data_IF_077876873989
#
_entry.id   IF_077876873989
#
_cell.length_a   1.000
_cell.length_b   1.000
_cell.length_c   1.000
_cell.angle_alpha   90.00
_cell.angle_beta   90.00
_cell.angle_gamma   90.00
#
_symmetry.space_group_name_H-M   'P 1'
#
loop_
_entity.id
_entity.type
_entity.pdbx_description
1 polymer ?
#
# COMPACT_ATOMS: atom_id res chain seq x y z
N UNK A 1 3.68 17.56 -4.68
CA UNK A 1 4.82 18.18 -5.34
C UNK A 1 4.94 19.37 -5.02
N UNK A 2 4.35 20.48 -5.00
CA UNK A 2 5.03 21.96 -5.25
C UNK A 2 5.22 22.07 -3.94
N UNK A 3 4.13 21.91 -2.68
CA UNK A 3 4.69 22.27 -1.17
C UNK A 3 5.60 21.28 -1.06
N UNK A 4 6.06 20.38 -1.46
CA UNK A 4 7.22 19.54 -0.87
C UNK A 4 8.70 20.36 -1.37
N UNK A 5 8.76 20.88 -2.92
CA UNK A 5 9.53 21.89 -3.33
C UNK A 5 9.58 22.78 -2.69
N UNK A 6 9.11 23.59 -2.15
CA UNK A 6 8.93 24.65 -1.39
C UNK A 6 9.19 24.83 0.02
N UNK A 7 9.42 23.30 0.44
CA UNK A 7 10.17 22.98 1.95
C UNK A 7 11.37 22.49 1.74
N UNK A 8 11.96 22.45 0.19
CA UNK A 8 12.95 21.28 0.10
C UNK A 8 14.27 22.86 -0.48
N UNK A 9 13.14 23.99 -0.89
CA UNK A 9 14.14 24.51 -2.20
C UNK A 9 14.27 26.24 -1.16
N UNK A 10 15.47 27.40 -1.03
CA UNK A 10 15.90 27.78 -1.33
C UNK A 10 14.89 28.91 -1.92
N UNK A 11 14.94 28.69 -3.27
CA UNK A 11 14.30 29.47 -4.20
C UNK A 11 12.83 29.95 -4.10
N UNK A 12 12.15 30.89 -4.27
CA UNK A 12 10.54 30.69 -4.14
C UNK A 12 10.23 30.17 -5.50
N UNK A 13 9.43 29.62 -5.70
CA UNK A 13 8.41 29.04 -6.81
C UNK A 13 7.84 29.85 -7.83
N UNK A 14 8.56 30.15 -8.66
CA UNK A 14 8.02 31.24 -9.65
C UNK A 14 6.19 30.53 -10.67
N UNK A 15 5.39 31.11 -11.06
CA UNK A 15 4.50 30.62 -11.51
C UNK A 15 4.85 29.86 -12.53
N UNK A 16 6.02 29.90 -13.69
CA UNK A 16 6.52 28.96 -14.54
C UNK A 16 6.84 27.80 -14.33
N UNK A 17 7.78 28.04 -13.13
CA UNK A 17 8.27 26.71 -11.89
C UNK A 17 7.13 25.91 -11.67
N UNK A 18 6.17 26.45 -11.31
CA UNK A 18 4.64 25.71 -10.69
C UNK A 18 4.28 25.17 -12.01
N UNK A 19 3.76 25.70 -12.91
CA UNK A 19 3.53 25.31 -14.45
C UNK A 19 4.53 23.68 -14.56
N UNK A 20 5.35 23.91 -14.63
CA UNK A 20 6.06 22.95 -14.98
C UNK A 20 6.37 21.73 -14.06
N UNK A 21 6.20 21.84 -13.51
CA UNK A 21 6.25 21.08 -11.92
C UNK A 21 4.97 20.37 -12.08
N UNK A 22 3.91 20.92 -12.09
CA UNK A 22 2.59 20.55 -12.18
C UNK A 22 2.66 19.80 -13.85
N UNK A 23 3.09 20.10 -14.74
CA UNK A 23 2.91 19.20 -16.18
C UNK A 23 3.63 17.72 -16.37
N UNK A 24 4.27 18.04 -14.98
CA UNK A 24 5.91 17.26 -14.56
C UNK A 24 4.75 15.71 -13.71
N UNK A 25 4.28 16.36 -12.71
CA UNK A 25 3.36 15.85 -12.15
C UNK A 25 2.17 15.01 -12.67
N UNK A 26 1.79 15.36 -13.54
CA UNK A 26 0.37 14.91 -14.59
C UNK A 26 0.87 14.01 -15.48
N UNK A 27 1.81 14.54 -16.25
CA UNK A 27 2.54 13.20 -17.36
C UNK A 27 2.95 11.79 -16.31
N UNK A 28 3.72 11.96 -14.61
CA UNK A 28 3.77 10.67 -13.98
C UNK A 28 2.28 10.00 -13.82
N UNK A 29 1.57 11.29 -13.72
CA UNK A 29 0.11 10.89 -13.07
C UNK A 29 -0.63 9.59 -14.33
N UNK A 30 -0.15 10.14 -15.50
CA UNK A 30 -0.89 9.61 -16.44
C UNK A 30 -0.23 8.55 -17.30
N UNK A 31 1.11 8.32 -16.95
CA UNK A 31 1.69 6.57 -16.56
C UNK A 31 0.85 5.78 -16.81
N UNK A 32 1.20 4.63 -17.95
CA UNK A 32 0.31 3.79 -17.78
C UNK A 32 0.76 2.40 -16.47
N UNK A 33 0.09 1.90 -16.17
CA UNK A 33 -0.22 1.15 -14.76
C UNK A 33 0.80 -0.23 -15.01
N UNK A 34 1.67 -0.27 -14.72
CA UNK A 34 2.45 -1.51 -14.83
C UNK A 34 2.11 -2.97 -14.14
N UNK A 35 1.77 -3.91 -14.28
CA UNK A 35 1.27 -4.64 -13.51
C UNK A 35 2.40 -5.79 -13.35
N UNK A 36 3.00 -6.15 -11.63
CA UNK A 36 4.06 -7.28 -11.73
C UNK A 36 3.36 -8.66 -11.85
N UNK A 37 4.47 -9.22 -12.56
CA UNK A 37 3.63 -10.38 -13.30
C UNK A 37 3.58 -11.68 -11.98
N UNK A 38 2.14 -12.23 -12.18
CA UNK A 38 1.45 -13.28 -11.35
C UNK A 38 0.99 -12.49 -10.41
N UNK A 39 0.97 -11.14 -10.25
CA UNK A 39 -0.36 -10.71 -8.77
C UNK A 39 -1.75 -10.81 -9.67
N UNK A 40 -1.75 -11.07 -10.89
CA UNK A 40 -3.30 -11.39 -10.91
C UNK A 40 -4.16 -12.23 -10.58
N UNK A 41 -2.94 -13.64 -11.16
CA UNK A 41 -3.26 -14.82 -10.83
C UNK A 41 -3.30 -14.82 -9.31
N UNK A 42 -2.43 -14.55 -8.63
CA UNK A 42 -2.34 -14.50 -7.16
C UNK A 42 -3.45 -13.75 -6.18
N UNK A 43 -4.05 -13.00 -6.58
CA UNK A 43 -5.29 -12.61 -6.42
C UNK A 43 -6.61 -12.88 -6.51
N UNK A 44 -6.41 -13.19 -7.88
CA UNK A 44 -7.54 -14.58 -8.40
C UNK A 44 -7.58 -16.04 -7.25
N UNK A 45 -6.57 -16.18 -7.23
CA UNK A 45 -6.24 -17.37 -5.96
C UNK A 45 -6.92 -17.21 -4.71
N UNK A 46 -6.57 -15.72 -3.99
CA UNK A 46 -6.81 -16.28 -3.08
C UNK A 46 -8.55 -15.41 -2.63
N UNK A 47 -8.67 -14.72 -3.74
CA UNK A 47 -10.29 -14.57 -3.76
C UNK A 47 -10.86 -15.42 -3.68
N UNK A 48 -10.56 -16.86 -5.06
CA UNK A 48 -11.36 -17.98 -4.83
C UNK A 48 -11.29 -18.90 -3.84
N UNK A 49 -10.58 -18.73 -2.88
CA UNK A 49 -10.54 -19.26 -1.32
C UNK A 49 -10.99 -18.49 0.11
N UNK A 50 -11.89 -17.78 -0.41
CA UNK A 50 -13.14 -16.93 0.39
C UNK A 50 -12.15 -16.05 1.16
N UNK A 51 -10.75 -15.73 0.79
CA UNK A 51 -10.65 -14.27 1.38
C UNK A 51 -11.06 -13.57 1.14
N UNK A 52 -11.62 -12.60 2.14
CA UNK A 52 -11.57 -11.36 2.09
C UNK A 52 -10.91 -10.15 1.10
N UNK A 53 -10.45 -9.22 0.15
CA UNK A 53 -9.41 -8.53 0.07
C UNK A 53 -9.74 -7.87 0.18
N UNK A 54 -9.34 -6.49 0.82
CA UNK A 54 -9.10 -4.91 0.98
C UNK A 54 -7.98 -4.46 0.43
N UNK A 55 -7.90 -3.47 -0.40
CA UNK A 55 -6.64 -2.55 -1.05
C UNK A 55 -6.93 -1.36 0.19
N UNK A 56 -6.03 -1.23 0.65
CA UNK A 56 -5.10 0.08 1.38
C UNK A 56 -4.39 0.65 0.81
N UNK A 57 -4.21 1.85 0.18
CA UNK A 57 -3.40 2.57 -0.47
C UNK A 57 -3.40 4.03 0.59
N UNK A 58 -1.71 4.78 0.29
CA UNK A 58 -1.98 5.99 0.78
C UNK A 58 -1.79 7.15 -0.13
N UNK A 59 -2.19 8.28 0.15
CA UNK A 59 -2.26 9.26 -1.17
C UNK A 59 -2.88 10.28 -1.17
N UNK A 60 -3.12 10.84 -2.42
CA UNK A 60 -4.48 11.99 -2.93
C UNK A 60 -5.74 10.31 -3.18
N UNK A 61 -7.00 10.69 -2.82
CA UNK A 61 -8.20 9.94 -2.83
C UNK A 61 -7.82 9.75 -4.71
N UNK A 62 -8.27 10.99 -5.07
CA UNK A 62 -8.53 10.62 -6.53
C UNK A 62 -7.50 10.29 -7.51
N UNK A 63 -6.23 10.66 -7.56
CA UNK A 63 -5.15 9.87 -7.91
C UNK A 63 -5.40 8.10 -8.04
N UNK A 64 -5.28 7.75 -6.43
CA UNK A 64 -5.31 6.60 -5.78
C UNK A 64 -6.26 5.47 -6.50
N UNK A 65 -8.02 6.44 -6.47
CA UNK A 65 -9.05 5.67 -7.22
C UNK A 65 -8.64 5.23 -8.62
N UNK A 66 -8.01 6.25 -9.30
CA UNK A 66 -7.95 6.20 -10.78
C UNK A 66 -6.73 4.92 -11.54
N UNK A 67 -5.39 5.27 -10.41
CA UNK A 67 -4.94 4.11 -10.60
C UNK A 67 -5.20 2.78 -10.40
N UNK A 68 -5.96 2.62 -9.26
CA UNK A 68 -7.00 1.07 -8.91
C UNK A 68 -7.83 0.90 -10.11
N UNK A 69 -8.36 1.99 -10.72
CA UNK A 69 -9.29 1.43 -11.87
C UNK A 69 -8.43 1.07 -12.92
N UNK A 70 -7.66 1.96 -13.67
CA UNK A 70 -6.53 1.43 -14.76
C UNK A 70 -6.05 0.41 -14.41
N UNK A 71 -5.55 -0.04 -13.54
CA UNK A 71 -5.30 -1.13 -13.28
C UNK A 71 -5.89 -2.34 -13.60
N UNK A 72 -7.22 -2.74 -13.82
CA UNK A 72 -7.93 -3.58 -14.07
C UNK A 72 -8.06 -4.16 -12.76
N UNK A 73 -7.10 -4.41 -12.10
CA UNK A 73 -7.39 -5.28 -10.28
C UNK A 73 -8.44 -4.91 -9.62
N UNK A 74 -9.47 -3.65 -9.76
CA UNK A 74 -10.60 -3.55 -8.41
C UNK A 74 -11.24 -4.80 -8.56
N UNK A 75 -11.23 -5.61 -9.46
CA UNK A 75 -12.55 -6.46 -9.50
C UNK A 75 -12.28 -7.88 -8.29
N UNK A 76 -10.95 -7.42 -7.70
CA UNK A 76 -10.55 -8.72 -6.96
C UNK A 76 -10.97 -8.04 -5.43
N UNK A 77 -10.89 -7.02 -5.50
CA UNK A 77 -10.90 -6.39 -3.91
C UNK A 77 -12.52 -6.25 -3.58
N UNK A 78 -13.25 -6.52 -2.34
CA UNK A 78 -13.99 -6.67 -1.84
C UNK A 78 -14.43 -4.41 -1.25
N UNK A 79 -13.60 -4.40 -1.30
CA UNK A 79 -13.12 -2.98 -0.76
C UNK A 79 -11.67 -2.49 -1.51
N UNK A 80 -11.46 -0.54 -1.41
CA UNK A 80 -10.54 0.24 -1.67
C UNK A 80 -10.60 1.06 -0.45
N UNK A 81 -9.42 0.82 -0.05
CA UNK A 81 -9.19 2.23 1.14
C UNK A 81 -8.26 2.87 0.76
N UNK A 82 -8.16 4.48 0.77
CA UNK A 82 -7.48 5.84 0.46
C UNK A 82 -7.07 6.37 1.70
N UNK A 83 -6.11 6.34 2.38
CA UNK A 83 -5.81 7.05 3.65
C UNK A 83 -5.01 7.91 3.27
N UNK A 84 -4.73 8.81 4.27
CA UNK A 84 -3.69 9.99 4.10
C UNK A 84 -2.57 9.08 4.25
N UNK A 85 -2.66 8.47 5.30
CA UNK A 85 -1.07 8.01 5.89
C UNK A 85 -1.70 6.62 6.45
N UNK A 86 -0.66 5.48 6.42
CA UNK A 86 -0.69 4.11 6.87
C UNK A 86 0.42 4.30 7.83
N UNK A 87 -0.62 3.99 9.33
CA UNK A 87 -0.40 4.49 10.54
C UNK A 87 -1.22 3.14 11.40
N UNK A 88 -0.73 3.06 12.37
CA UNK A 88 -1.55 2.07 13.31
C UNK A 88 -3.00 2.75 13.04
N UNK A 89 -3.16 3.67 13.71
CA UNK A 89 -4.65 4.53 13.95
C UNK A 89 -5.84 3.68 12.49
N UNK A 90 -4.48 4.01 11.54
CA UNK A 90 -5.42 4.01 9.71
C UNK A 90 -5.96 2.48 9.49
N UNK A 91 -4.85 1.54 10.83
CA UNK A 91 -5.35 0.40 10.39
C UNK A 91 -6.55 -0.45 11.53
N UNK A 92 -6.35 0.06 12.32
CA UNK A 92 -7.73 0.72 13.69
C UNK A 92 -8.97 0.65 12.81
N UNK A 93 -8.78 1.92 12.15
CA UNK A 93 -10.04 2.60 11.99
C UNK A 93 -10.40 1.77 10.12
N UNK A 94 -9.67 1.16 9.97
CA UNK A 94 -10.06 -0.04 8.68
C UNK A 94 -10.33 -1.08 9.28
N UNK A 95 -10.11 -1.97 10.06
CA UNK A 95 -10.50 -3.19 10.77
C UNK A 95 -11.62 -2.66 11.75
N UNK A 96 -11.95 -1.87 12.51
CA UNK A 96 -13.13 -1.56 12.83
C UNK A 96 -14.61 -1.43 11.66
N UNK A 97 -13.65 -0.67 10.95
CA UNK A 97 -14.90 -0.02 9.56
C UNK A 97 -15.47 -1.59 8.78
N UNK A 98 -14.82 -2.76 8.71
CA UNK A 98 -15.09 -3.87 8.45
C UNK A 98 -15.31 -4.94 8.81
N UNK A 99 -15.06 -4.26 10.35
CA UNK A 99 -15.65 -6.07 11.54
C UNK A 99 -14.49 -6.55 11.48
N UNK A 100 -13.28 -6.11 11.41
CA UNK A 100 -11.94 -7.69 11.08
C UNK A 100 -11.79 -8.18 12.18
N UNK A 101 -11.48 -9.44 12.16
CA UNK A 101 -10.98 -9.66 13.42
C UNK A 101 -9.52 -9.99 12.85
N UNK A 102 -8.66 -9.09 13.86
CA UNK A 102 -6.95 -8.81 13.87
C UNK A 102 -6.45 -10.10 14.19
N UNK A 103 -6.89 -11.35 14.90
CA UNK A 103 -6.55 -12.74 14.69
C UNK A 103 -6.20 -14.01 13.73
N UNK A 104 -7.18 -13.00 12.60
CA UNK A 104 -7.38 -14.09 11.18
C UNK A 104 -6.56 -13.03 10.27
N UNK A 105 -6.63 -11.45 10.45
CA UNK A 105 -6.52 -10.68 9.65
C UNK A 105 -4.65 -10.04 9.15
N UNK A 106 -4.50 -9.80 8.00
CA UNK A 106 -2.94 -10.24 7.56
C UNK A 106 -3.00 -8.83 6.44
N UNK A 107 -1.97 -7.41 6.98
CA UNK A 107 -1.66 -7.17 6.14
C UNK A 107 -0.02 -7.09 5.43
N UNK A 108 -0.40 -7.65 3.58
CA UNK A 108 0.49 -7.82 2.61
C UNK A 108 0.85 -6.42 1.91
N UNK A 109 2.39 -6.08 2.37
CA UNK A 109 3.03 -5.39 1.69
C UNK A 109 4.46 -5.38 1.59
N UNK A 110 4.96 -4.18 0.70
CA UNK A 110 6.61 -4.47 0.39
C UNK A 110 7.60 -2.94 1.56
N UNK A 111 6.59 -2.32 2.29
CA UNK A 111 6.92 -1.22 2.95
C UNK A 111 6.95 -1.50 4.52
N UNK A 112 8.31 -1.51 5.15
CA UNK A 112 8.34 -1.77 6.36
C UNK A 112 7.99 -0.81 7.14
N UNK A 113 7.75 0.41 6.39
CA UNK A 113 7.54 1.65 7.35
C UNK A 113 6.00 1.74 7.45
N UNK A 114 5.04 1.78 6.35
CA UNK A 114 3.53 2.28 5.73
C UNK A 114 3.16 0.83 6.08
N UNK A 115 3.53 -0.47 5.85
CA UNK A 115 2.82 -2.02 5.74
C UNK A 115 2.66 -2.64 6.72
N UNK A 116 3.81 -2.84 7.17
CA UNK A 116 4.49 -4.18 7.98
C UNK A 116 3.92 -3.58 9.36
N UNK A 117 4.78 -2.78 10.01
CA UNK A 117 5.19 -2.38 11.44
C UNK A 117 3.69 -2.03 11.63
N UNK A 118 3.35 -0.86 11.20
CA UNK A 118 1.92 -0.29 11.72
C UNK A 118 0.61 -0.97 11.77
N UNK A 119 1.17 -1.88 10.88
CA UNK A 119 0.01 -3.59 10.88
C UNK A 119 0.70 -4.24 12.28
N UNK A 120 1.41 -4.87 12.07
CA UNK A 120 2.07 -5.16 13.87
C UNK A 120 1.46 -4.71 14.73
N UNK A 121 1.40 -2.97 14.69
CA UNK A 121 1.13 -2.33 16.01
C UNK A 121 -0.12 -1.46 16.33
N UNK A 122 -0.93 -2.31 15.07
CA UNK A 122 -2.57 -2.29 15.25
C UNK A 122 -3.09 -3.56 15.45
N UNK A 123 -2.37 -4.78 15.54
CA UNK A 123 -2.50 -6.11 16.21
C UNK A 123 -2.67 -6.79 14.98
N UNK A 124 -2.84 -6.72 13.69
CA UNK A 124 -2.89 -7.25 12.40
C UNK A 124 -1.52 -8.36 12.39
N UNK A 125 -1.78 -9.54 11.47
CA UNK A 125 -0.48 -10.07 10.97
C UNK A 125 0.11 -9.49 10.04
N UNK A 126 1.25 -9.53 9.73
CA UNK A 126 1.77 -8.99 8.39
C UNK A 126 3.13 -10.02 7.48
N UNK A 127 2.62 -9.98 6.00
CA UNK A 127 3.69 -10.49 5.11
C UNK A 127 4.39 -9.20 4.79
N UNK A 128 5.50 -9.78 4.71
CA UNK A 128 6.64 -8.59 3.92
C UNK A 128 6.89 -8.97 2.95
N UNK A 129 6.77 -8.40 1.25
CA UNK A 129 7.18 -8.61 0.59
C UNK A 129 7.81 -7.96 -0.30
N UNK A 130 9.41 -7.76 0.10
CA UNK A 130 10.28 -7.20 -0.85
C UNK A 130 10.53 -6.90 -2.24
N UNK A 131 10.56 -5.38 -2.59
CA UNK A 131 10.41 -4.98 -3.88
C UNK A 131 11.51 -4.20 -3.97
N UNK A 132 12.60 -4.41 -4.99
CA UNK A 132 13.25 -3.39 -5.71
C UNK A 132 13.40 -1.92 -5.91
N UNK A 133 12.08 -1.64 -6.54
CA UNK A 133 11.26 0.02 -6.57
C UNK A 133 10.65 0.45 -5.29
N UNK A 134 10.65 -0.17 -3.88
CA UNK A 134 10.16 0.00 -2.92
C UNK A 134 11.08 1.74 -2.54
N UNK A 135 10.51 2.76 -2.46
CA UNK A 135 10.92 4.01 -2.14
C UNK A 135 11.78 4.34 -0.77
N UNK A 136 12.53 4.83 -1.37
CA UNK A 136 13.59 4.82 -0.15
C UNK A 136 13.74 5.39 1.56
N UNK A 137 12.40 6.06 1.21
CA UNK A 137 11.48 6.79 2.74
C UNK A 137 10.64 5.51 2.96
N UNK A 138 10.23 4.56 2.57
CA UNK A 138 10.05 3.18 2.95
C UNK A 138 10.28 2.27 3.77
N UNK A 139 11.95 2.52 3.33
CA UNK A 139 12.63 1.40 4.21
C UNK A 139 12.77 1.86 6.07
N UNK A 140 12.52 1.10 6.41
CA UNK A 140 12.85 0.81 7.91
C UNK A 140 13.09 -0.46 8.58
N UNK A 141 13.68 -0.64 9.71
CA UNK A 141 13.76 -2.57 10.35
C UNK A 141 12.40 -2.66 10.19
N UNK A 142 12.36 -4.03 9.90
CA UNK A 142 11.18 -4.75 10.08
C UNK A 142 10.96 -5.15 11.92
N UNK A 143 10.24 -4.68 12.05
CA UNK A 143 9.24 -4.62 13.63
C UNK A 143 8.92 -6.39 14.12
N UNK A 144 8.91 -6.63 15.22
CA UNK A 144 8.56 -7.94 15.33
C UNK A 144 7.30 -7.94 15.94
N UNK A 145 6.50 -9.26 15.78
CA UNK A 145 5.05 -9.00 16.44
C UNK A 145 4.89 -8.60 17.92
N UNK A 146 3.82 -8.20 17.95
CA UNK A 146 3.68 -7.20 19.37
C UNK A 146 3.01 -7.92 20.35
N UNK A 147 2.12 -9.33 20.08
CA UNK A 147 1.41 -10.10 20.74
C UNK A 147 1.45 -11.48 20.86
N UNK A 148 1.27 -12.24 21.70
CA UNK A 148 1.35 -13.88 21.64
C UNK A 148 0.09 -14.15 20.21
N UNK A 149 0.40 -15.23 18.97
CA UNK A 149 0.17 -15.47 18.42
C UNK A 149 0.38 -14.51 17.14
N UNK A 150 0.40 -13.54 17.34
CA UNK A 150 0.54 -12.21 16.00
C UNK A 150 2.01 -12.88 15.01
N UNK A 151 1.57 -13.02 13.93
CA UNK A 151 2.85 -14.12 12.93
C UNK A 151 3.29 -12.64 12.06
N UNK A 152 4.41 -12.80 11.79
CA UNK A 152 5.44 -11.89 10.90
C UNK A 152 5.67 -13.29 9.63
N UNK A 153 5.47 -13.35 8.47
CA UNK A 153 6.09 -13.25 7.41
C UNK A 153 6.97 -12.63 6.18
N UNK A 154 8.01 -13.47 6.08
CA UNK A 154 8.68 -12.90 4.85
C UNK A 154 8.82 -13.53 3.76
N UNK A 155 8.01 -12.85 2.52
CA UNK A 155 7.98 -14.03 1.52
C UNK A 155 8.84 -13.25 0.04
N UNK A 156 9.60 -13.94 -0.74
CA UNK A 156 10.82 -12.96 -1.45
C UNK A 156 9.44 -12.91 -2.84
N UNK A 157 8.62 -13.33 -2.92
CA UNK A 157 7.99 -12.78 -4.27
C UNK A 157 5.96 -12.35 -3.80
N UNK A 158 5.60 -11.77 -4.20
CA UNK A 158 3.94 -12.12 -4.23
C UNK A 158 3.05 -13.38 -4.62
N UNK A 159 3.19 -13.65 -5.63
CA UNK A 159 3.37 -15.31 -5.76
C UNK A 159 3.52 -16.31 -4.80
N UNK A 160 4.29 -16.21 -3.96
CA UNK A 160 4.48 -17.36 -2.84
C UNK A 160 3.68 -17.34 -2.03
N UNK A 161 2.58 -16.32 -1.55
CA UNK A 161 0.96 -16.18 -0.52
C UNK A 161 0.23 -17.46 -1.42
N UNK A 162 0.02 -17.82 -2.88
CA UNK A 162 -0.28 -19.37 -3.09
C UNK A 162 -0.08 -20.71 -2.15
N UNK A 163 0.93 -20.46 -1.64
CA UNK A 163 1.29 -21.49 -0.53
C UNK A 163 1.18 -21.39 0.89
N UNK A 164 0.91 -20.04 0.79
CA UNK A 164 0.79 -19.59 2.78
C UNK A 164 -0.83 -19.54 2.74
N UNK A 165 -1.97 -19.15 1.86
CA UNK A 165 -3.01 -18.49 2.21
C UNK A 165 -4.11 -19.75 1.23
#
# INVERSE_FOLDING_TARGET
MCNTFECLSVERLTDELRSRIRAFALRIAAHPVEIIAGVPETLQHLAGRSHHLILMTKGNPAEQTSKVERSGLKGYFAAVEVVAEKNAKAYHTVAEKYALDTDVTWMIGNSPRSDVNPALEAGLHAVFVPHDMTWVLEHEELGAPKKAGQRLLRLDRFTDLTSHF
#
